data_IF_791114050445
#
_entry.id   IF_791114050445
#
_cell.length_a   1.000
_cell.length_b   1.000
_cell.length_c   1.000
_cell.angle_alpha   90.00
_cell.angle_beta   90.00
_cell.angle_gamma   90.00
#
_symmetry.space_group_name_H-M   'P 1'
#
loop_
_entity.id
_entity.type
_entity.pdbx_description
1 polymer ?
#
# COMPACT_ATOMS: atom_id res chain seq x y z
N UNK A 1 -9.39 6.38 -32.89
CA UNK A 1 -10.20 5.39 -32.06
C UNK A 1 -9.01 4.93 -31.74
N UNK A 2 -8.83 5.16 -30.31
CA UNK A 2 -7.25 5.21 -29.82
C UNK A 2 -7.06 3.13 -29.41
N UNK A 3 -5.99 3.30 -29.93
CA UNK A 3 -5.41 1.61 -29.41
C UNK A 3 -5.55 1.22 -27.83
N UNK A 4 -6.79 0.50 -27.84
CA UNK A 4 -6.79 0.11 -25.68
C UNK A 4 -5.51 -0.53 -25.91
N UNK A 5 -5.35 0.50 -24.72
CA UNK A 5 -3.92 0.49 -24.08
C UNK A 5 -4.87 -0.63 -22.92
N UNK A 6 -4.46 -1.77 -22.90
CA UNK A 6 -4.52 -2.73 -21.90
C UNK A 6 -3.81 -1.84 -20.43
N UNK A 7 -5.38 -2.29 -19.58
CA UNK A 7 -4.58 -1.53 -17.93
C UNK A 7 -3.19 -2.22 -17.56
N UNK A 8 -2.63 -1.24 -17.30
CA UNK A 8 -1.73 -1.42 -16.34
C UNK A 8 -1.59 -1.74 -15.16
N UNK A 9 -2.74 -1.35 -14.39
CA UNK A 9 -3.37 -2.15 -12.99
C UNK A 9 -4.85 -2.56 -12.80
N UNK A 10 -5.03 -3.09 -12.10
CA UNK A 10 -6.29 -3.71 -11.78
C UNK A 10 -6.77 -3.71 -10.02
N UNK A 11 -7.70 -2.62 -9.91
CA UNK A 11 -8.28 -2.67 -8.00
C UNK A 11 -9.18 -3.98 -7.78
N UNK A 12 -9.05 -4.18 -6.96
CA UNK A 12 -9.92 -5.84 -6.38
C UNK A 12 -10.08 -5.22 -5.35
N UNK A 13 -11.57 -5.20 -4.65
CA UNK A 13 -11.58 -5.15 -3.51
C UNK A 13 -11.43 -6.53 -2.80
N UNK A 14 -10.77 -6.47 -1.32
CA UNK A 14 -10.60 -7.92 -0.88
C UNK A 14 -11.83 -8.40 -0.06
N UNK A 15 -12.75 -7.43 0.38
CA UNK A 15 -14.03 -7.73 0.72
C UNK A 15 -15.06 -8.59 -0.26
N UNK A 16 -14.94 -8.45 -1.54
CA UNK A 16 -15.78 -8.88 -2.35
C UNK A 16 -14.93 -10.27 -2.45
N UNK A 17 -13.53 -11.01 -2.69
CA UNK A 17 -12.98 -11.48 -2.17
C UNK A 17 -13.60 -12.86 -1.10
N UNK A 18 -13.68 -12.07 -0.23
CA UNK A 18 -14.10 -12.66 1.56
C UNK A 18 -15.68 -12.61 0.84
N UNK A 19 -16.34 -12.37 0.11
CA UNK A 19 -17.88 -12.38 -0.22
C UNK A 19 -17.79 -13.60 -0.83
N UNK A 20 -17.32 -14.11 -1.84
CA UNK A 20 -17.25 -15.22 -2.97
C UNK A 20 -16.45 -16.33 -1.93
N UNK A 21 -14.97 -16.43 -1.62
CA UNK A 21 -14.55 -17.37 -1.15
C UNK A 21 -13.94 -17.07 0.21
N UNK A 22 -14.08 -17.42 1.17
CA UNK A 22 -13.55 -16.69 2.58
C UNK A 22 -12.54 -17.76 3.02
N UNK A 23 -12.48 -18.70 2.27
CA UNK A 23 -10.88 -19.94 2.52
C UNK A 23 -9.82 -19.28 1.61
N UNK A 24 -9.98 -18.99 0.09
CA UNK A 24 -9.49 -18.41 -0.22
C UNK A 24 -8.84 -17.00 0.17
N UNK A 25 -9.80 -15.78 0.87
CA UNK A 25 -9.23 -15.02 0.95
C UNK A 25 -8.39 -14.63 2.26
N UNK A 26 -8.67 -16.19 3.34
CA UNK A 26 -8.01 -16.44 4.46
C UNK A 26 -6.87 -17.04 4.05
N UNK A 27 -6.33 -17.58 3.36
CA UNK A 27 -5.57 -17.95 2.66
C UNK A 27 -4.44 -16.97 1.96
N UNK A 28 -5.13 -16.38 1.01
CA UNK A 28 -4.33 -15.30 0.85
C UNK A 28 -3.77 -13.90 1.90
N UNK A 29 -4.76 -13.84 3.33
CA UNK A 29 -3.88 -13.18 3.91
C UNK A 29 -2.75 -13.60 4.77
N UNK A 30 -2.88 -15.14 4.94
CA UNK A 30 -1.78 -15.87 5.57
C UNK A 30 -0.73 -16.23 4.76
N UNK A 31 -0.51 -16.00 3.84
CA UNK A 31 0.15 -16.36 2.89
C UNK A 31 0.38 -15.85 1.52
N UNK A 32 0.24 -14.44 1.57
CA UNK A 32 0.05 -13.41 0.29
C UNK A 32 1.06 -13.52 -0.77
N UNK A 33 2.34 -14.49 -0.42
CA UNK A 33 3.59 -14.09 -0.95
C UNK A 33 3.32 -15.10 -2.42
N UNK A 34 2.17 -16.28 -2.04
CA UNK A 34 1.95 -17.16 -2.64
C UNK A 34 1.00 -17.00 -3.35
N UNK A 35 -0.15 -16.32 -2.97
CA UNK A 35 -1.35 -16.41 -3.94
C UNK A 35 -1.19 -14.80 -4.99
N UNK A 36 -0.71 -14.08 -4.18
CA UNK A 36 -0.49 -13.18 -5.38
C UNK A 36 0.04 -12.77 -6.57
N UNK A 37 0.79 -13.82 -7.02
CA UNK A 37 1.38 -14.11 -8.14
C UNK A 37 0.77 -14.95 -8.74
N UNK A 38 -0.37 -15.81 -8.27
CA UNK A 38 -1.35 -16.56 -8.95
C UNK A 38 -2.22 -15.75 -9.25
N UNK A 39 -2.80 -14.67 -8.46
CA UNK A 39 -3.86 -13.78 -9.09
C UNK A 39 -3.27 -12.84 -9.99
N UNK A 40 -2.11 -12.58 -9.81
CA UNK A 40 -2.15 -12.18 -11.57
C UNK A 40 -1.59 -12.49 -12.51
N UNK A 41 -1.36 -13.73 -12.41
CA UNK A 41 -1.78 -14.89 -13.70
C UNK A 41 -3.12 -14.73 -13.97
N UNK A 42 -3.62 -15.49 -12.96
CA UNK A 42 -5.49 -15.19 -13.79
C UNK A 42 -6.00 -14.23 -13.89
N UNK A 43 -5.62 -13.43 -13.80
CA UNK A 43 -6.16 -11.76 -14.15
C UNK A 43 -5.27 -11.58 -15.47
N UNK A 44 -4.21 -11.86 -15.80
CA UNK A 44 -3.82 -12.12 -17.47
C UNK A 44 -4.54 -13.19 -17.84
N UNK A 45 -5.00 -14.30 -17.76
CA UNK A 45 -5.32 -15.18 -18.17
C UNK A 45 -6.85 -14.77 -18.90
N UNK A 46 -7.35 -14.43 -17.98
CA UNK A 46 -9.14 -13.41 -17.93
C UNK A 46 -9.28 -12.69 -19.28
N UNK A 47 -8.30 -11.58 -19.31
CA UNK A 47 -8.20 -10.45 -20.28
C UNK A 47 -7.58 -10.35 -21.51
N UNK A 48 -6.30 -11.83 -21.45
CA UNK A 48 -6.12 -12.62 -22.65
C UNK A 48 -7.55 -13.51 -24.18
N UNK A 49 -8.68 -13.93 -22.51
CA UNK A 49 -9.94 -14.60 -22.90
C UNK A 49 -10.86 -13.75 -23.44
N UNK A 50 -10.45 -12.23 -22.84
CA UNK A 50 -11.61 -11.09 -23.23
C UNK A 50 -11.30 -10.41 -24.27
N UNK A 51 -10.05 -10.31 -24.74
CA UNK A 51 -9.80 -10.02 -26.22
C UNK A 51 -10.68 -10.43 -27.25
N UNK A 52 -11.01 -9.72 -28.37
CA UNK A 52 -11.85 -10.12 -29.12
C UNK A 52 -10.69 -10.39 -30.83
N UNK A 53 -11.10 -11.53 -31.75
CA UNK A 53 -10.65 -12.33 -31.93
C UNK A 53 -9.75 -12.18 -32.76
N UNK A 54 -10.04 -10.52 -33.66
CA UNK A 54 -9.44 -10.02 -34.41
C UNK A 54 -8.53 -9.44 -34.33
N UNK A 55 -8.04 -8.89 -33.12
CA UNK A 55 -6.13 -9.27 -32.35
C UNK A 55 -5.75 -10.72 -32.53
N UNK A 56 -6.30 -11.45 -33.04
CA UNK A 56 -5.55 -12.93 -32.37
C UNK A 56 -5.06 -13.30 -33.67
N UNK A 57 -5.33 -13.18 -34.93
CA UNK A 57 -5.21 -13.58 -36.28
C UNK A 57 -4.02 -12.42 -36.77
N UNK A 58 -3.43 -11.43 -36.36
CA UNK A 58 -2.39 -10.83 -36.81
C UNK A 58 -0.98 -11.40 -35.82
N UNK A 59 -1.06 -12.30 -34.97
CA UNK A 59 -0.20 -12.61 -33.99
C UNK A 59 0.55 -14.43 -34.51
N UNK A 60 -0.48 -14.60 -35.07
CA UNK A 60 -0.53 -16.37 -35.68
C UNK A 60 0.16 -16.58 -36.96
N UNK A 61 1.91 -15.72 -37.01
CA UNK A 61 2.68 -16.14 -38.07
C UNK A 61 3.63 -16.78 -38.00
N UNK A 62 3.50 -17.69 -36.33
CA UNK A 62 4.63 -18.92 -36.44
C UNK A 62 3.73 -19.97 -35.23
N UNK A 63 3.23 -20.37 -35.27
CA UNK A 63 2.67 -21.16 -34.71
C UNK A 63 3.29 -23.22 -34.78
N UNK A 64 4.46 -23.77 -34.74
CA UNK A 64 5.31 -24.82 -34.25
C UNK A 64 6.17 -24.36 -33.72
N UNK A 65 6.38 -24.27 -32.44
CA UNK A 65 7.39 -24.66 -31.37
C UNK A 65 7.13 -24.98 -30.19
N UNK A 66 7.72 -26.12 -29.92
CA UNK A 66 7.47 -27.23 -28.83
C UNK A 66 7.38 -26.73 -27.29
N UNK A 67 6.96 -27.50 -26.46
CA UNK A 67 6.53 -27.59 -24.83
C UNK A 67 7.73 -26.81 -23.66
N UNK A 68 8.61 -26.47 -24.28
CA UNK A 68 9.95 -26.87 -23.37
C UNK A 68 9.81 -25.24 -22.83
N UNK A 69 9.56 -23.90 -23.06
CA UNK A 69 9.32 -22.81 -22.72
C UNK A 69 8.49 -21.95 -21.82
N UNK A 70 8.01 -22.43 -20.97
CA UNK A 70 7.13 -21.82 -19.47
C UNK A 70 7.72 -20.89 -19.05
N UNK A 71 9.13 -20.58 -19.23
CA UNK A 71 9.89 -19.70 -18.36
C UNK A 71 10.28 -18.52 -19.94
N UNK A 72 10.10 -18.56 -21.07
CA UNK A 72 10.12 -18.03 -22.42
C UNK A 72 9.06 -17.25 -22.67
N UNK A 73 7.84 -17.69 -21.77
CA UNK A 73 6.29 -16.84 -22.45
C UNK A 73 6.44 -15.54 -21.86
N UNK A 74 7.24 -15.33 -20.42
CA UNK A 74 7.05 -13.90 -19.70
C UNK A 74 8.21 -12.87 -20.59
N UNK A 75 8.33 -13.51 -21.77
CA UNK A 75 9.33 -12.70 -22.83
C UNK A 75 9.02 -12.39 -24.31
N UNK A 76 7.35 -12.64 -24.59
CA UNK A 76 7.06 -12.45 -25.59
C UNK A 76 6.53 -10.43 -25.54
N UNK A 77 7.54 -9.92 -26.39
CA UNK A 77 7.07 -8.41 -26.33
C UNK A 77 6.16 -7.77 -26.63
N UNK A 78 5.02 -7.76 -25.62
CA UNK A 78 3.60 -7.39 -25.78
C UNK A 78 2.87 -7.64 -24.70
N UNK A 79 3.04 -8.66 -24.20
CA UNK A 79 2.30 -8.65 -22.73
C UNK A 79 3.01 -8.22 -21.72
N UNK A 80 1.70 -7.27 -21.59
CA UNK A 80 1.71 -6.21 -20.49
C UNK A 80 1.08 -7.24 -18.81
N UNK A 81 2.24 -7.08 -18.52
CA UNK A 81 2.17 -7.73 -17.10
C UNK A 81 1.25 -6.26 -16.29
N UNK A 82 -0.18 -7.49 -15.84
CA UNK A 82 -1.04 -6.39 -15.36
C UNK A 82 -0.61 -6.26 -13.29
N UNK A 83 -0.54 -5.47 -12.98
CA UNK A 83 -0.94 -5.13 -11.28
C UNK A 83 -1.85 -5.49 -10.99
N UNK A 84 -2.02 -6.60 -9.80
CA UNK A 84 -3.11 -6.08 -9.06
C UNK A 84 -3.20 -5.41 -7.75
N UNK A 85 -3.56 -4.21 -7.37
CA UNK A 85 -3.90 -3.32 -6.50
C UNK A 85 -5.32 -4.01 -5.66
N UNK A 86 -4.91 -4.56 -4.40
CA UNK A 86 -5.82 -4.83 -3.03
C UNK A 86 -6.16 -3.80 -2.56
N UNK A 87 -7.46 -3.40 -2.55
CA UNK A 87 -8.25 -2.59 -1.06
C UNK A 87 -9.02 -3.50 -0.21
N UNK A 88 -9.50 -2.36 0.65
CA UNK A 88 -10.37 -3.25 1.55
C UNK A 88 -11.42 -2.27 2.21
N UNK A 89 -12.56 -2.50 2.78
CA UNK A 89 -13.53 -1.58 3.31
C UNK A 89 -13.49 -1.65 4.66
N UNK A 90 -12.65 -2.98 5.02
CA UNK A 90 -11.96 -2.95 6.29
C UNK A 90 -11.67 -2.00 7.25
N UNK A 91 -11.85 -1.66 8.50
CA UNK A 91 -11.14 -1.05 9.77
C UNK A 91 -9.91 -1.35 9.47
N UNK A 92 -9.20 0.19 9.12
CA UNK A 92 -7.67 -0.34 9.05
C UNK A 92 -7.13 -0.72 10.37
N UNK A 93 -5.76 -1.39 10.55
CA UNK A 93 -5.27 -1.55 11.83
C UNK A 93 -4.28 -0.39 12.16
N UNK A 94 -4.31 0.16 13.67
CA UNK A 94 -3.35 0.96 14.01
C UNK A 94 -1.72 0.42 13.61
N UNK A 95 -0.78 0.79 13.17
CA UNK A 95 0.42 0.58 13.06
C UNK A 95 0.95 -0.19 15.00
N UNK A 96 0.49 0.59 15.92
CA UNK A 96 0.88 -0.10 17.25
C UNK A 96 0.65 -1.09 17.78
N UNK A 97 -0.55 -2.01 16.81
CA UNK A 97 -1.20 -3.32 17.06
C UNK A 97 0.01 -4.58 16.41
N UNK A 98 0.42 -3.97 15.67
CA UNK A 98 1.57 -4.43 14.28
C UNK A 98 2.47 -5.55 15.07
N UNK A 99 2.18 -7.08 15.61
CA UNK A 99 3.24 -7.42 16.30
C UNK A 99 4.27 -8.52 15.53
N UNK A 100 4.73 -9.62 15.92
CA UNK A 100 5.59 -10.30 15.38
C UNK A 100 5.10 -11.62 14.66
N UNK A 101 3.83 -12.00 15.68
CA UNK A 101 2.65 -12.58 14.58
C UNK A 101 1.92 -12.19 13.34
N UNK A 102 2.43 -11.40 13.23
CA UNK A 102 1.65 -10.28 11.70
C UNK A 102 2.67 -10.50 10.66
N UNK A 103 3.76 -11.30 11.16
CA UNK A 103 5.20 -10.97 9.65
C UNK A 103 4.80 -12.45 8.95
N UNK A 104 4.98 -12.23 7.86
CA UNK A 104 4.72 -12.71 6.61
C UNK A 104 2.53 -12.43 5.93
N UNK A 105 2.07 -11.82 7.09
CA UNK A 105 0.31 -11.72 6.56
C UNK A 105 0.18 -10.74 5.91
N UNK A 106 -0.58 -10.66 5.30
CA UNK A 106 -1.11 -9.11 4.58
C UNK A 106 -2.23 -8.72 5.65
N UNK A 107 -1.58 -7.32 5.85
CA UNK A 107 -2.00 -6.09 6.94
C UNK A 107 -2.86 -4.80 6.15
N UNK A 108 -3.84 -4.47 6.39
CA UNK A 108 -4.05 -3.16 6.39
C UNK A 108 -3.93 -2.03 7.17
N UNK A 109 -3.16 -0.53 6.94
CA UNK A 109 -2.72 0.29 8.08
C UNK A 109 -3.03 1.83 7.50
N UNK A 110 -3.45 2.59 8.45
CA UNK A 110 -3.42 3.89 7.99
C UNK A 110 -2.20 4.59 8.69
N UNK A 111 -2.33 5.36 7.63
CA UNK A 111 -1.04 6.72 7.98
C UNK A 111 -0.79 7.78 7.77
N UNK A 112 0.17 8.33 7.59
CA UNK A 112 0.58 9.60 6.84
C UNK A 112 1.90 9.54 5.74
N UNK A 113 2.00 9.57 4.88
CA UNK A 113 3.49 9.58 4.08
C UNK A 113 4.03 11.14 4.50
N UNK A 114 5.25 10.62 5.52
CA UNK A 114 6.44 11.73 5.67
C UNK A 114 7.23 11.88 4.75
N UNK A 115 7.80 10.93 3.81
CA UNK A 115 9.28 10.95 3.36
C UNK A 115 8.80 9.84 2.33
N UNK A 116 9.43 10.08 1.20
CA UNK A 116 9.73 9.45 -0.15
C UNK A 116 11.25 9.30 -0.63
N UNK A 117 11.40 8.00 -1.16
CA UNK A 117 12.66 8.27 -1.69
C UNK A 117 12.93 8.34 -3.04
N UNK A 118 13.71 8.59 -3.86
CA UNK A 118 13.98 8.74 -5.20
C UNK A 118 13.79 7.09 -5.87
N UNK A 119 12.90 7.08 -7.21
CA UNK A 119 12.58 5.97 -7.27
C UNK A 119 14.12 5.21 -8.00
N UNK A 120 14.18 3.80 -7.86
CA UNK A 120 15.22 2.64 -8.10
C UNK A 120 14.35 1.99 -8.40
N UNK A 121 15.80 1.16 -9.71
CA UNK A 121 15.53 -0.21 -10.57
C UNK A 121 15.62 -1.44 -9.68
N UNK A 122 15.16 -2.19 -9.63
CA UNK A 122 15.29 -3.57 -9.28
C UNK A 122 14.82 -4.56 -9.98
N UNK A 123 15.90 -5.67 -10.44
CA UNK A 123 15.81 -6.59 -11.21
C UNK A 123 14.54 -7.48 -10.55
N UNK A 124 13.56 -7.77 -11.80
CA UNK A 124 12.57 -8.81 -11.70
C UNK A 124 13.34 -10.47 -12.06
N UNK A 125 14.02 -10.08 -13.45
CA UNK A 125 14.24 -11.90 -13.88
C UNK A 125 15.97 -11.35 -13.99
N UNK A 126 17.18 -11.61 -13.47
CA UNK A 126 18.09 -11.39 -13.90
C UNK A 126 19.19 -12.33 -14.90
N UNK A 127 19.37 -12.23 -15.93
CA UNK A 127 19.61 -12.92 -17.09
C UNK A 127 21.60 -12.84 -16.91
N UNK A 128 21.99 -14.46 -16.55
CA UNK A 128 23.60 -13.93 -15.89
C UNK A 128 23.98 -14.94 -17.22
N UNK A 129 25.28 -14.52 -17.72
CA UNK A 129 25.69 -15.44 -18.74
C UNK A 129 27.53 -15.67 -17.97
N UNK A 130 27.59 -17.01 -18.78
CA UNK A 130 29.15 -17.53 -17.83
C UNK A 130 30.19 -16.89 -18.64
N UNK A 131 31.42 -16.31 -17.96
CA UNK A 131 32.08 -15.62 -19.16
C UNK A 131 33.10 -16.97 -19.89
N UNK A 132 32.67 -18.19 -19.56
CA UNK A 132 33.70 -18.85 -20.35
C UNK A 132 33.26 -19.44 -21.48
N UNK A 133 32.10 -20.25 -21.05
CA UNK A 133 31.29 -21.58 -21.81
C UNK A 133 29.82 -20.43 -22.05
N UNK A 134 30.07 -19.38 -22.02
CA UNK A 134 28.54 -18.68 -22.75
C UNK A 134 27.25 -18.74 -22.28
N UNK A 135 26.77 -20.02 -21.87
CA UNK A 135 25.52 -20.01 -21.46
C UNK A 135 24.72 -19.11 -19.93
N UNK A 136 23.76 -18.75 -20.79
CA UNK A 136 22.57 -18.23 -19.95
C UNK A 136 22.08 -19.09 -18.67
N UNK A 137 22.03 -17.98 -17.92
CA UNK A 137 20.75 -19.18 -16.63
C UNK A 137 19.89 -17.72 -16.57
N UNK A 138 18.49 -17.53 -16.09
CA UNK A 138 17.58 -16.65 -15.72
C UNK A 138 17.76 -16.80 -14.18
N UNK A 139 17.56 -16.28 -13.32
CA UNK A 139 17.22 -15.82 -11.83
C UNK A 139 16.08 -14.78 -11.34
N UNK A 140 15.00 -15.60 -11.04
CA UNK A 140 14.04 -14.49 -10.45
C UNK A 140 14.27 -14.21 -9.32
N UNK A 141 14.48 -12.83 -9.31
CA UNK A 141 14.12 -12.14 -7.89
C UNK A 141 12.93 -12.62 -7.21
N UNK A 142 13.08 -12.77 -5.75
CA UNK A 142 11.85 -12.76 -5.13
C UNK A 142 11.28 -11.16 -4.75
N UNK A 143 9.97 -10.55 -4.48
CA UNK A 143 9.21 -9.67 -4.05
C UNK A 143 9.92 -9.11 -2.81
N UNK A 144 10.40 -7.97 -2.43
CA UNK A 144 10.17 -7.07 -1.49
C UNK A 144 12.10 -6.53 -1.50
N UNK A 145 12.80 -7.02 -0.39
CA UNK A 145 14.15 -6.76 -0.22
C UNK A 145 15.11 -7.70 -0.52
N UNK A 146 14.25 -9.31 -1.43
CA UNK A 146 14.81 -10.01 -1.77
C UNK A 146 16.05 -9.92 -2.36
N UNK A 147 17.56 -10.39 -2.03
CA UNK A 147 18.01 -10.68 -3.13
C UNK A 147 18.35 -11.67 -4.13
N UNK A 148 19.28 -11.21 -5.07
CA UNK A 148 19.39 -12.81 -5.93
C UNK A 148 20.67 -13.45 -5.07
N UNK A 149 20.25 -14.94 -5.35
CA UNK A 149 21.18 -16.19 -5.16
C UNK A 149 21.91 -16.27 -6.33
N UNK A 150 23.47 -15.84 -6.53
CA UNK A 150 23.56 -15.85 -7.63
C UNK A 150 24.58 -17.20 -7.84
N UNK A 151 24.50 -18.44 -8.44
CA UNK A 151 25.55 -19.28 -8.27
C UNK A 151 26.97 -19.26 -8.36
N UNK A 152 27.40 -19.83 -7.57
CA UNK A 152 28.79 -19.81 -7.60
C UNK A 152 29.75 -20.56 -8.99
N UNK A 153 29.15 -21.99 -9.05
CA UNK A 153 29.29 -22.53 -10.47
C UNK A 153 28.57 -22.68 -11.76
N UNK A 154 28.84 -22.99 -12.79
CA UNK A 154 28.39 -23.04 -13.95
C UNK A 154 28.04 -24.66 -13.54
N UNK A 155 26.17 -24.07 -13.93
CA UNK A 155 25.42 -25.06 -14.29
C UNK A 155 25.41 -26.30 -15.22
N UNK A 156 25.74 -25.45 -16.47
CA UNK A 156 25.86 -26.07 -17.78
C UNK A 156 26.69 -27.18 -18.12
N UNK A 157 27.68 -27.31 -17.33
CA UNK A 157 28.11 -28.94 -16.68
C UNK A 157 28.24 -29.74 -15.90
N UNK A 158 27.29 -29.52 -15.47
CA UNK A 158 26.68 -31.00 -14.54
C UNK A 158 25.77 -32.12 -15.09
N UNK A 159 26.23 -32.26 -16.21
CA UNK A 159 25.26 -33.25 -17.03
C UNK A 159 26.29 -33.82 -17.82
N UNK A 160 27.29 -33.32 -17.98
CA UNK A 160 28.34 -34.24 -19.05
C UNK A 160 29.54 -34.75 -18.53
N UNK A 161 29.27 -36.42 -18.33
CA UNK A 161 30.32 -37.30 -17.54
C UNK A 161 31.19 -37.21 -16.45
N UNK A 162 30.85 -36.81 -15.55
CA UNK A 162 31.84 -37.05 -14.18
C UNK A 162 32.15 -38.33 -14.23
N UNK A 163 33.21 -39.00 -15.04
CA UNK A 163 34.39 -39.85 -14.45
C UNK A 163 34.43 -39.32 -12.96
N UNK A 164 34.74 -40.46 -11.96
CA UNK A 164 34.73 -40.29 -10.87
C UNK A 164 35.90 -40.35 -10.63
N UNK A 165 36.89 -38.74 -10.41
CA UNK A 165 38.27 -38.33 -9.81
C UNK A 165 39.07 -37.14 -10.49
N UNK A 166 38.28 -36.44 -11.08
CA UNK A 166 38.90 -35.06 -11.51
C UNK A 166 38.16 -33.74 -11.30
N UNK A 167 38.79 -33.10 -10.28
CA UNK A 167 38.52 -31.82 -9.47
C UNK A 167 39.00 -31.01 -10.71
N UNK A 168 37.73 -30.30 -11.38
CA UNK A 168 38.09 -28.88 -12.15
C UNK A 168 36.86 -28.61 -12.67
N UNK A 169 35.76 -27.30 -12.13
CA UNK A 169 35.03 -26.65 -12.97
C UNK A 169 35.53 -25.81 -13.98
N UNK A 170 35.34 -26.29 -15.20
CA UNK A 170 36.41 -25.57 -15.95
C UNK A 170 36.08 -24.27 -16.65
N UNK A 171 34.82 -23.72 -15.92
CA UNK A 171 34.45 -22.70 -15.71
C UNK A 171 34.96 -21.60 -14.21
N UNK A 172 35.58 -22.42 -13.62
CA UNK A 172 35.88 -21.70 -12.06
C UNK A 172 35.09 -21.28 -11.47
N UNK A 173 35.70 -20.61 -10.35
CA UNK A 173 34.87 -20.06 -9.00
C UNK A 173 33.90 -18.57 -9.52
N UNK A 174 32.80 -18.22 -9.34
CA UNK A 174 31.94 -17.47 -9.85
C UNK A 174 31.96 -16.59 -11.03
N UNK A 175 31.88 -17.38 -12.05
CA UNK A 175 31.81 -17.51 -13.62
C UNK A 175 30.75 -16.32 -14.27
N UNK A 176 29.76 -16.04 -13.74
CA UNK A 176 28.65 -15.40 -14.36
C UNK A 176 28.88 -13.77 -14.55
N UNK A 177 28.85 -13.25 -15.29
CA UNK A 177 28.11 -11.60 -15.28
C UNK A 177 26.56 -11.55 -15.77
N UNK A 178 25.98 -10.28 -15.21
CA UNK A 178 25.40 -10.03 -15.58
C UNK A 178 24.52 -9.27 -16.77
N UNK A 179 23.98 -9.74 -17.55
CA UNK A 179 23.62 -9.50 -19.07
C UNK A 179 21.69 -8.14 -18.82
N UNK A 180 22.30 -7.07 -18.89
CA UNK A 180 21.45 -6.12 -18.35
C UNK A 180 20.15 -6.01 -19.63
N UNK A 181 20.73 -6.24 -21.00
CA UNK A 181 19.84 -6.65 -22.45
C UNK A 181 18.78 -7.39 -21.82
N UNK A 182 19.32 -8.88 -21.52
CA UNK A 182 18.51 -9.67 -21.32
C UNK A 182 17.71 -10.00 -19.46
N UNK A 183 17.76 -8.74 -19.25
CA UNK A 183 17.21 -8.51 -17.74
C UNK A 183 16.26 -7.93 -17.90
N UNK A 184 15.11 -8.35 -17.25
CA UNK A 184 13.71 -7.55 -16.44
C UNK A 184 13.86 -6.53 -15.65
N UNK A 185 13.42 -5.62 -15.63
CA UNK A 185 13.58 -4.25 -14.16
C UNK A 185 12.54 -4.22 -14.11
N UNK A 186 11.80 -3.29 -12.68
CA UNK A 186 10.76 -2.90 -12.30
C UNK A 186 10.88 -1.47 -11.12
N UNK A 187 10.47 -0.87 -11.44
CA UNK A 187 10.21 0.87 -10.38
C UNK A 187 10.12 0.32 -9.00
N UNK A 188 11.53 0.57 -8.11
CA UNK A 188 10.62 0.30 -6.60
C UNK A 188 11.15 1.93 -5.83
N UNK A 189 10.32 1.96 -4.94
CA UNK A 189 10.40 3.36 -4.12
C UNK A 189 10.47 3.05 -2.63
N UNK A 190 11.42 3.65 -1.82
CA UNK A 190 10.48 3.81 0.04
C UNK A 190 9.94 4.58 -0.13
N UNK A 191 9.23 4.64 0.88
CA UNK A 191 8.81 5.43 1.40
C UNK A 191 8.31 5.30 3.09
N UNK A 192 8.44 6.85 3.83
CA UNK A 192 8.08 6.51 5.68
C UNK A 192 7.07 7.24 5.88
N UNK A 193 6.49 6.15 6.53
CA UNK A 193 4.64 5.96 7.04
C UNK A 193 4.65 6.51 8.56
N UNK A 194 4.17 7.36 9.17
CA UNK A 194 3.77 7.71 9.94
C UNK A 194 2.85 7.40 10.60
N UNK A 195 2.27 7.25 12.01
CA UNK A 195 1.17 7.10 12.64
C UNK A 195 0.42 8.11 12.58
N UNK A 196 -1.06 7.97 12.37
CA UNK A 196 -2.38 9.22 12.39
C UNK A 196 -1.59 9.71 13.92
N UNK A 197 -2.02 11.26 13.72
CA UNK A 197 -1.94 11.78 15.12
C UNK A 197 -3.13 11.80 16.06
N UNK A 198 -4.54 11.34 15.68
CA UNK A 198 -5.34 10.86 16.16
C UNK A 198 -5.40 9.54 17.22
N UNK A 199 -4.63 8.71 16.04
CA UNK A 199 -4.25 7.18 17.20
C UNK A 199 -2.92 7.18 18.08
N UNK A 200 -2.15 8.62 18.35
CA UNK A 200 -1.29 8.77 19.09
C UNK A 200 -1.77 9.42 20.35
N UNK A 201 -1.44 8.26 21.72
CA UNK A 201 -1.73 8.15 23.07
C UNK A 201 -1.55 10.04 23.57
N UNK A 202 -1.53 10.67 24.37
CA UNK A 202 -0.73 11.62 24.63
C UNK A 202 0.13 11.20 25.45
N UNK A 203 1.05 12.48 25.00
CA UNK A 203 2.34 12.36 25.53
C UNK A 203 3.84 10.91 24.69
N UNK A 204 3.10 10.07 23.86
CA UNK A 204 3.68 9.58 23.35
C UNK A 204 4.18 10.30 22.26
N UNK A 205 5.42 9.21 21.23
CA UNK A 205 5.68 9.93 19.74
C UNK A 205 5.04 9.35 18.92
N UNK A 206 4.79 9.18 17.94
CA UNK A 206 3.91 9.02 16.62
C UNK A 206 5.06 7.66 16.15
N UNK A 207 4.78 6.68 15.92
CA UNK A 207 5.43 5.66 15.39
C UNK A 207 5.81 6.01 13.72
N UNK A 208 7.02 5.35 13.41
CA UNK A 208 7.02 5.23 11.79
C UNK A 208 7.51 3.66 11.60
N UNK A 209 7.23 3.49 10.49
CA UNK A 209 7.41 2.22 9.20
C UNK A 209 7.86 2.70 7.93
N UNK A 210 9.19 2.00 7.70
CA UNK A 210 9.72 2.47 6.07
C UNK A 210 8.15 1.51 5.11
N UNK A 211 8.23 1.48 4.05
CA UNK A 211 7.34 1.35 3.27
C UNK A 211 7.92 1.25 1.46
N UNK A 212 7.43 -0.45 1.65
CA UNK A 212 7.92 -0.33 0.33
C UNK A 212 6.96 -0.16 -0.81
N UNK A 213 7.11 0.34 -1.86
CA UNK A 213 6.20 0.61 -3.22
C UNK A 213 6.92 0.18 -4.63
N UNK A 214 6.17 -0.53 -5.22
CA UNK A 214 6.90 -1.78 -6.42
C UNK A 214 6.05 -1.21 -7.51
N UNK A 215 6.57 -0.96 -9.27
CA UNK A 215 5.86 -1.04 -10.05
C UNK A 215 4.65 0.11 -10.28
N UNK A 216 3.44 0.01 -10.62
CA UNK A 216 2.86 1.11 -11.07
C UNK A 216 2.68 2.33 -9.69
N UNK A 217 2.69 1.73 -8.59
CA UNK A 217 2.48 2.60 -7.57
C UNK A 217 3.68 3.40 -6.95
N UNK A 218 4.77 3.12 -7.80
CA UNK A 218 5.90 4.35 -8.10
C UNK A 218 4.90 5.64 -7.81
N UNK A 219 6.32 6.44 -7.17
CA UNK A 219 5.57 8.03 -7.32
C UNK A 219 4.00 8.21 -7.40
N UNK A 220 3.41 7.50 -7.11
CA UNK A 220 1.53 7.73 -6.67
C UNK A 220 1.14 8.55 -5.40
N UNK A 221 2.14 8.73 -4.74
CA UNK A 221 1.84 9.63 -3.25
C UNK A 221 2.76 10.23 -2.88
N UNK A 222 2.48 11.68 -2.97
CA UNK A 222 3.19 13.12 -2.20
C UNK A 222 2.90 12.60 -0.47
N UNK A 223 4.24 13.10 -0.40
CA UNK A 223 4.72 13.50 1.00
C UNK A 223 3.50 14.28 1.52
N UNK A 224 3.44 14.56 2.70
CA UNK A 224 1.62 14.50 3.51
C UNK A 224 0.69 14.26 3.36
N UNK A 225 0.64 13.48 2.19
CA UNK A 225 -0.80 12.80 2.03
C UNK A 225 -1.08 11.83 3.04
N UNK A 226 -2.12 11.61 3.19
CA UNK A 226 -3.03 10.47 4.27
C UNK A 226 -3.47 9.16 3.31
N UNK A 227 -3.15 8.36 4.23
CA UNK A 227 -3.17 6.81 2.71
C UNK A 227 -3.62 5.64 3.77
N UNK A 228 -4.31 4.71 3.25
CA UNK A 228 -4.26 3.87 3.98
C UNK A 228 -3.57 2.29 3.23
N UNK A 229 -2.87 1.58 3.31
CA UNK A 229 -2.17 0.70 2.95
C UNK A 229 -2.34 -0.72 3.34
N UNK A 230 -2.71 -1.38 2.11
CA UNK A 230 -3.07 -2.90 1.89
C UNK A 230 -1.69 -3.28 2.01
N UNK A 231 -0.83 -4.07 2.46
CA UNK A 231 0.84 -4.85 2.21
C UNK A 231 0.53 -5.95 2.76
N UNK A 232 2.10 -6.53 2.83
CA UNK A 232 2.39 -7.76 3.51
C UNK A 232 3.68 -7.32 4.25
N UNK A 233 3.83 -7.90 5.93
CA UNK A 233 4.48 -7.37 6.71
C UNK A 233 5.73 -8.13 6.59
N UNK A 234 6.49 -7.60 6.42
CA UNK A 234 7.67 -8.12 5.86
C UNK A 234 9.18 -7.87 6.75
N UNK A 235 10.33 -8.60 7.18
CA UNK A 235 10.81 -8.45 7.47
C UNK A 235 11.98 -8.49 7.14
N UNK A 236 13.68 -7.43 6.85
CA UNK A 236 14.95 -7.43 6.08
C UNK A 236 15.97 -7.55 7.64
N UNK A 237 16.83 -7.98 7.12
CA UNK A 237 18.36 -7.96 8.03
C UNK A 237 18.99 -6.91 7.73
N UNK A 238 19.30 -6.35 9.04
CA UNK A 238 19.41 -4.42 9.42
C UNK A 238 21.25 -5.03 8.89
N UNK A 239 21.57 -5.30 8.94
CA UNK A 239 22.69 -5.44 8.08
C UNK A 239 22.95 -5.11 6.63
N UNK A 240 22.99 -4.32 5.74
CA UNK A 240 23.62 -3.81 4.31
C UNK A 240 24.78 -4.56 4.89
N UNK A 241 25.30 -5.37 3.76
CA UNK A 241 26.25 -5.99 3.07
C UNK A 241 27.30 -5.59 2.92
N UNK A 242 27.94 -5.16 4.45
CA UNK A 242 29.54 -4.92 4.86
C UNK A 242 30.04 -6.29 4.42
N UNK A 243 30.93 -6.08 3.16
CA UNK A 243 31.45 -7.25 2.48
C UNK A 243 33.03 -8.09 3.19
N UNK A 244 32.96 -7.96 4.52
CA UNK A 244 33.79 -8.35 5.57
C UNK A 244 33.73 -9.54 6.45
N UNK A 245 32.72 -10.34 6.77
CA UNK A 245 32.37 -11.34 7.84
C UNK A 245 32.15 -12.58 7.08
N UNK A 246 33.81 -13.16 6.83
CA UNK A 246 33.47 -14.71 6.97
C UNK A 246 33.02 -15.67 7.53
N UNK A 247 32.91 -15.05 8.54
CA UNK A 247 31.96 -15.88 9.67
C UNK A 247 29.94 -15.38 9.62
N UNK A 248 29.67 -16.54 8.98
CA UNK A 248 28.09 -16.56 8.38
C UNK A 248 27.19 -16.56 10.02
N UNK A 249 27.19 -15.38 10.84
CA UNK A 249 26.44 -14.45 11.62
C UNK A 249 25.02 -14.54 11.63
N UNK A 250 24.17 -14.87 10.97
CA UNK A 250 22.57 -14.29 10.91
C UNK A 250 22.79 -13.02 11.96
N UNK A 251 22.59 -12.19 11.62
CA UNK A 251 22.13 -10.93 12.40
C UNK A 251 20.73 -10.81 13.48
N UNK A 252 20.72 -11.87 14.51
CA UNK A 252 19.25 -11.62 15.06
C UNK A 252 18.31 -10.61 15.00
N UNK A 253 18.27 -9.45 14.95
CA UNK A 253 17.79 -8.30 15.05
C UNK A 253 17.62 -7.97 13.59
N UNK A 254 16.38 -8.00 13.08
CA UNK A 254 15.26 -7.37 11.49
C UNK A 254 14.66 -6.21 11.89
N UNK A 255 14.75 -5.09 10.98
CA UNK A 255 13.59 -4.49 11.01
C UNK A 255 12.64 -4.72 10.29
N UNK A 256 11.27 -4.73 10.57
CA UNK A 256 10.38 -4.99 9.73
C UNK A 256 9.70 -3.23 9.01
N UNK A 257 9.03 -4.35 7.86
CA UNK A 257 8.81 -3.19 6.31
C UNK A 257 8.08 -3.25 5.84
N UNK A 258 7.01 -2.71 5.04
CA UNK A 258 5.76 -2.91 4.91
C UNK A 258 5.83 -2.95 2.92
N UNK A 259 5.73 -4.06 2.26
CA UNK A 259 5.73 -3.86 0.93
C UNK A 259 4.24 -3.98 0.42
N UNK A 260 3.61 -3.16 0.04
CA UNK A 260 2.50 -2.57 -0.47
C UNK A 260 1.86 -3.29 -1.75
N UNK A 261 0.74 -3.31 -1.54
CA UNK A 261 0.17 -4.14 -2.23
C UNK A 261 -0.91 -3.54 -3.14
N UNK A 262 -1.62 -2.59 -1.90
CA UNK A 262 -2.09 -1.23 -2.11
C UNK A 262 -2.29 -0.37 -1.65
N UNK A 263 -3.22 0.82 -2.20
CA UNK A 263 -3.06 2.30 -1.92
C UNK A 263 -3.85 3.15 -1.83
N UNK A 264 -4.69 3.63 -0.89
CA UNK A 264 -5.77 3.79 -0.61
C UNK A 264 -5.86 5.49 -0.52
N UNK A 265 -6.00 6.31 -1.65
CA UNK A 265 -5.70 7.84 -0.69
C UNK A 265 -7.11 8.06 -0.12
N UNK A 266 -7.13 8.84 1.30
CA UNK A 266 -7.95 9.46 1.66
C UNK A 266 -7.77 10.80 1.51
N UNK A 267 -8.74 10.86 0.13
CA UNK A 267 -8.58 12.31 -0.16
C UNK A 267 -9.45 13.45 0.87
N UNK A 268 -8.62 14.89 0.85
CA UNK A 268 -9.39 15.53 1.99
C UNK A 268 -10.82 16.22 1.57
N UNK A 269 -11.39 15.77 2.06
CA UNK A 269 -12.97 15.81 2.23
C UNK A 269 -13.75 14.65 2.28
N UNK A 270 -13.41 13.16 2.03
CA UNK A 270 -13.60 11.93 2.71
C UNK A 270 -13.27 11.80 4.03
N UNK A 271 -13.63 12.50 4.92
CA UNK A 271 -13.90 12.58 6.09
C UNK A 271 -14.78 10.88 6.46
N UNK A 272 -13.73 10.14 6.92
CA UNK A 272 -14.02 8.73 6.60
C UNK A 272 -14.92 8.02 6.41
N UNK A 273 -14.86 7.18 5.21
CA UNK A 273 -16.16 5.78 5.03
C UNK A 273 -16.47 5.24 6.09
N UNK A 274 -17.17 6.48 7.36
CA UNK A 274 -17.94 5.92 8.45
C UNK A 274 -18.90 4.67 7.81
N UNK A 275 -18.49 3.97 8.05
CA UNK A 275 -19.49 2.54 7.00
C UNK A 275 -21.20 2.62 7.67
N UNK A 276 -21.78 3.93 7.38
CA UNK A 276 -23.53 4.08 8.35
C UNK A 276 -24.17 2.78 7.80
N UNK A 277 -25.09 1.81 8.67
CA UNK A 277 -25.90 1.02 8.24
C UNK A 277 -27.22 1.58 7.40
N UNK A 278 -27.64 0.96 6.90
CA UNK A 278 -28.95 1.26 6.22
C UNK A 278 -29.37 1.97 7.11
N UNK A 279 -29.93 1.48 8.12
CA UNK A 279 -30.75 1.78 9.41
C UNK A 279 -30.34 3.36 9.61
N UNK A 280 -29.01 3.42 9.91
CA UNK A 280 -28.46 4.92 10.46
C UNK A 280 -28.57 6.21 9.19
N UNK A 281 -28.81 5.40 7.94
CA UNK A 281 -29.37 6.37 6.31
C UNK A 281 -30.38 6.64 6.67
N UNK A 282 -31.41 5.94 7.11
CA UNK A 282 -33.05 6.09 7.37
C UNK A 282 -33.11 7.35 7.84
N UNK A 283 -32.67 6.89 9.31
CA UNK A 283 -32.62 7.95 10.52
C UNK A 283 -32.00 9.36 9.80
N UNK A 284 -30.90 9.30 9.25
CA UNK A 284 -30.44 10.63 8.75
C UNK A 284 -31.13 11.49 7.62
N UNK A 285 -31.99 10.59 7.03
CA UNK A 285 -32.50 11.36 5.88
C UNK A 285 -34.23 12.36 6.63
N UNK A 286 -34.51 11.14 7.54
CA UNK A 286 -35.67 11.43 8.70
C UNK A 286 -35.31 12.91 9.83
N UNK A 287 -34.24 12.75 9.75
CA UNK A 287 -34.10 14.02 10.64
C UNK A 287 -33.09 15.29 9.72
N UNK A 288 -33.12 14.63 8.37
CA UNK A 288 -32.97 16.14 7.99
C UNK A 288 -34.13 16.39 6.92
N UNK A 289 -35.86 15.70 7.34
CA UNK A 289 -36.60 16.13 6.65
C UNK A 289 -37.52 17.26 7.33
N UNK A 290 -36.68 17.57 8.71
CA UNK A 290 -37.39 18.08 10.05
C UNK A 290 -37.48 19.63 9.41
N UNK A 291 -38.10 21.06 10.14
CA UNK A 291 -38.35 22.21 10.08
C UNK A 291 -36.64 22.39 10.50
N UNK A 292 -36.13 23.46 9.42
CA UNK A 292 -34.74 23.93 10.05
C UNK A 292 -34.31 24.64 10.79
N UNK A 293 -35.59 25.36 11.74
CA UNK A 293 -35.29 25.90 12.94
C UNK A 293 -35.24 24.85 14.32
N UNK A 294 -35.81 23.53 13.65
CA UNK A 294 -36.12 22.38 15.00
C UNK A 294 -34.81 21.56 15.20
N UNK A 295 -34.32 21.43 13.74
CA UNK A 295 -32.99 20.64 13.83
C UNK A 295 -32.18 21.54 14.19
N UNK A 296 -31.97 22.54 14.29
CA UNK A 296 -31.01 24.14 14.72
C UNK A 296 -30.80 23.41 16.31
N UNK A 297 -32.04 23.72 16.81
CA UNK A 297 -32.29 23.81 18.24
C UNK A 297 -32.37 22.36 18.73
N UNK A 298 -31.96 20.79 17.88
CA UNK A 298 -31.94 19.94 18.77
C UNK A 298 -30.60 19.47 18.79
N UNK A 299 -29.69 20.32 17.57
CA UNK A 299 -27.93 19.93 17.43
C UNK A 299 -27.47 20.73 18.88
N UNK A 300 -28.14 22.38 19.14
CA UNK A 300 -27.52 22.58 19.89
C UNK A 300 -27.73 21.90 20.96
N UNK A 301 -28.93 21.48 21.35
CA UNK A 301 -29.09 20.64 22.72
C UNK A 301 -27.95 19.73 23.08
N UNK A 302 -27.62 18.84 22.02
CA UNK A 302 -26.39 17.95 22.16
C UNK A 302 -25.38 18.32 21.99
N UNK A 303 -24.90 19.42 21.89
CA UNK A 303 -23.60 19.97 22.30
C UNK A 303 -23.80 20.15 23.44
N UNK A 304 -22.28 19.31 24.53
CA UNK A 304 -22.14 19.43 25.37
C UNK A 304 -22.90 19.52 26.47
N UNK A 305 -24.25 18.35 26.82
CA UNK A 305 -25.55 18.22 26.93
C UNK A 305 -25.24 18.71 28.66
N UNK A 306 -23.80 18.12 29.35
CA UNK A 306 -23.42 18.12 31.30
C UNK A 306 -23.41 20.09 31.31
N UNK A 307 -23.27 21.13 30.33
CA UNK A 307 -23.05 22.54 30.43
C UNK A 307 -24.34 23.10 30.13
N UNK A 308 -24.72 23.39 31.53
CA UNK A 308 -26.18 24.20 31.12
C UNK A 308 -25.80 25.50 30.41
N UNK A 309 -26.69 26.34 29.83
CA UNK A 309 -26.74 27.46 29.19
C UNK A 309 -25.58 27.55 27.89
N UNK A 310 -24.71 29.00 27.97
CA UNK A 310 -24.41 29.45 27.04
C UNK A 310 -24.84 29.01 25.70
N UNK A 311 -26.01 29.21 25.18
CA UNK A 311 -26.80 28.34 23.70
C UNK A 311 -25.49 29.60 22.64
N UNK A 312 -25.46 30.64 22.63
CA UNK A 312 -24.41 31.02 21.91
C UNK A 312 -23.07 30.35 21.41
N UNK A 313 -22.52 29.64 22.24
CA UNK A 313 -21.09 29.21 22.06
C UNK A 313 -21.27 27.29 21.70
N UNK A 314 -22.74 27.12 22.06
CA UNK A 314 -22.93 25.76 21.39
C UNK A 314 -23.36 25.89 19.81
N UNK A 315 -24.34 27.03 20.00
CA UNK A 315 -24.02 27.36 18.12
C UNK A 315 -22.56 27.44 17.36
N UNK A 316 -21.77 28.09 18.17
CA UNK A 316 -20.27 28.75 17.57
C UNK A 316 -19.64 27.75 17.64
N UNK A 317 -19.97 26.32 18.41
CA UNK A 317 -19.27 24.75 18.12
C UNK A 317 -19.93 24.02 17.39
N UNK A 318 -21.08 23.77 17.38
CA UNK A 318 -22.16 23.46 16.14
C UNK A 318 -21.37 23.85 14.43
N UNK A 319 -21.37 25.44 14.60
CA UNK A 319 -21.32 25.35 13.44
C UNK A 319 -19.30 25.41 13.12
N UNK A 320 -18.66 25.67 14.20
CA UNK A 320 -17.32 25.06 13.85
C UNK A 320 -17.12 23.29 13.49
N UNK A 321 -17.84 22.31 14.10
CA UNK A 321 -18.09 20.94 13.75
C UNK A 321 -18.42 20.56 12.16
N UNK A 322 -19.37 21.40 12.07
CA UNK A 322 -19.94 21.29 10.53
C UNK A 322 -18.92 22.17 9.10
N UNK A 323 -18.14 22.84 9.80
CA UNK A 323 -17.63 24.20 9.25
C UNK A 323 -18.15 24.71 7.40
N UNK A 324 -17.57 24.99 7.08
CA UNK A 324 -17.84 25.29 5.51
C UNK A 324 -17.56 24.86 4.34
N UNK A 325 -17.89 25.42 3.02
CA UNK A 325 -17.64 24.69 2.06
C UNK A 325 -16.42 25.06 1.40
N UNK A 326 -14.94 24.49 1.16
CA UNK A 326 -14.07 25.02 0.27
C UNK A 326 -14.86 25.54 -1.16
N UNK A 327 -14.04 26.83 -1.48
CA UNK A 327 -14.47 27.51 -2.91
C UNK A 327 -13.29 27.56 -3.86
N UNK A 328 -13.03 26.97 -4.53
CA UNK A 328 -12.20 26.77 -5.92
C UNK A 328 -12.69 27.84 -6.78
N UNK A 329 -11.68 29.14 -7.36
CA UNK A 329 -12.60 30.17 -8.54
C UNK A 329 -11.62 29.80 -9.67
N UNK A 330 -12.03 30.34 -10.50
CA UNK A 330 -11.71 29.81 -11.97
C UNK A 330 -10.23 30.28 -12.34
N UNK A 331 -9.60 31.21 -11.22
CA UNK A 331 -8.49 31.76 -10.87
C UNK A 331 -7.37 30.78 -10.40
N UNK A 332 -7.50 29.72 -10.13
CA UNK A 332 -7.03 28.84 -9.50
C UNK A 332 -6.55 29.17 -7.87
N UNK A 333 -7.36 30.23 -7.36
CA UNK A 333 -7.49 30.52 -6.03
C UNK A 333 -8.39 29.82 -5.17
N UNK A 334 -7.79 29.09 -4.05
CA UNK A 334 -8.97 28.37 -3.40
C UNK A 334 -9.57 29.19 -1.69
N UNK A 335 -10.52 29.42 -1.60
CA UNK A 335 -10.67 30.18 -0.21
C UNK A 335 -11.40 28.63 0.35
N UNK A 336 -10.85 28.58 1.80
CA UNK A 336 -10.87 28.03 2.46
C UNK A 336 -12.39 28.05 3.63
N UNK A 337 -12.95 27.07 3.72
CA UNK A 337 -14.37 27.63 4.47
C UNK A 337 -14.49 27.00 5.78
N UNK A 338 -12.94 26.69 6.52
CA UNK A 338 -12.88 26.62 7.94
C UNK A 338 -13.19 27.62 8.82
N UNK A 339 -13.85 27.08 9.62
CA UNK A 339 -14.38 28.42 10.73
C UNK A 339 -13.90 28.11 11.77
N UNK A 340 -13.15 28.99 12.62
CA UNK A 340 -12.03 29.14 13.63
C UNK A 340 -13.18 30.01 14.47
N UNK A 341 -13.06 29.28 16.05
CA UNK A 341 -13.87 29.88 17.50
C UNK A 341 -12.49 29.97 18.05
N UNK A 342 -12.40 31.43 18.50
CA UNK A 342 -11.79 31.50 19.81
C UNK A 342 -12.69 31.51 21.40
N UNK A 343 -12.39 31.15 22.23
CA UNK A 343 -13.18 31.32 23.59
C UNK A 343 -12.29 32.10 24.55
N UNK A 344 -12.41 33.29 24.68
CA UNK A 344 -12.56 34.28 25.77
C UNK A 344 -13.25 34.26 26.97
N UNK A 345 -12.62 34.49 28.34
CA UNK A 345 -13.49 34.80 29.63
C UNK A 345 -12.77 34.27 30.63
N UNK A 346 -13.45 34.46 32.01
CA UNK A 346 -12.71 34.05 33.34
C UNK A 346 -12.03 32.76 33.53
N UNK A 347 -11.16 32.32 34.08
CA UNK A 347 -10.69 31.13 34.60
C UNK A 347 -12.03 30.25 35.24
N UNK A 348 -12.59 29.18 35.46
CA UNK A 348 -13.70 28.06 35.43
C UNK A 348 -15.18 28.44 34.71
N UNK A 349 -15.09 29.18 33.78
CA UNK A 349 -16.29 29.02 32.79
C UNK A 349 -16.77 28.20 31.65
N UNK A 350 -15.86 26.96 31.82
CA UNK A 350 -16.23 25.72 31.54
C UNK A 350 -15.89 25.56 29.93
N UNK A 351 -14.76 26.57 29.34
CA UNK A 351 -14.39 26.74 28.29
C UNK A 351 -13.64 25.57 27.89
N UNK A 352 -12.68 24.76 28.93
CA UNK A 352 -11.75 23.35 28.11
C UNK A 352 -12.84 22.54 28.06
N UNK A 353 -13.69 22.30 28.93
CA UNK A 353 -15.02 21.36 28.78
C UNK A 353 -15.57 21.42 27.58
N UNK A 354 -16.03 22.50 27.15
CA UNK A 354 -16.34 22.46 25.41
C UNK A 354 -15.32 21.84 24.41
N UNK A 355 -13.76 22.46 24.50
CA UNK A 355 -12.73 21.68 23.79
C UNK A 355 -12.62 20.53 23.63
N UNK A 356 -12.96 19.51 25.43
CA UNK A 356 -12.84 18.46 25.32
C UNK A 356 -13.85 17.43 24.74
N UNK A 357 -15.29 18.18 24.68
CA UNK A 357 -16.40 17.77 23.47
C UNK A 357 -16.03 17.78 22.67
N UNK A 358 -15.57 18.60 21.48
CA UNK A 358 -15.10 18.91 20.71
C UNK A 358 -13.82 17.28 20.08
N UNK A 359 -12.99 17.30 21.09
CA UNK A 359 -12.00 16.26 20.75
C UNK A 359 -12.83 14.50 20.73
N UNK A 360 -13.40 14.99 21.36
CA UNK A 360 -14.53 13.02 21.59
C UNK A 360 -15.72 13.13 20.03
N UNK A 361 -15.89 14.28 19.93
CA UNK A 361 -17.24 14.35 18.87
C UNK A 361 -16.77 14.48 17.39
N UNK A 362 -15.70 15.17 17.49
CA UNK A 362 -15.14 15.58 15.89
C UNK A 362 -14.16 14.08 15.64
N UNK A 363 -14.58 13.65 13.99
CA UNK A 363 -14.15 12.58 13.62
C UNK A 363 -12.49 12.84 13.30
N UNK A 364 -11.85 14.08 13.35
CA UNK A 364 -9.93 14.01 13.39
C UNK A 364 -10.16 15.23 14.64
N UNK A 365 -9.84 15.21 15.48
CA UNK A 365 -9.39 16.34 16.10
C UNK A 365 -7.51 15.83 17.15
N UNK A 366 -7.27 17.14 17.49
CA UNK A 366 -5.94 17.00 18.54
C UNK A 366 -6.10 18.16 19.39
N UNK A 367 -6.33 17.28 20.10
CA UNK A 367 -6.41 18.59 21.75
C UNK A 367 -4.73 18.43 21.84
N UNK A 368 -4.27 20.38 22.34
CA UNK A 368 -2.63 20.06 22.76
C UNK A 368 -3.22 21.04 23.66
N UNK A 369 -1.87 21.34 24.20
CA UNK A 369 -2.21 22.17 25.31
C UNK A 369 -0.91 23.73 25.27
N UNK A 370 -1.32 24.80 25.56
CA UNK A 370 -0.43 26.09 25.21
C UNK A 370 1.23 25.77 25.31
N UNK A 371 1.29 24.11 26.31
CA UNK A 371 3.06 24.40 26.45
C UNK A 371 3.58 23.49 25.53
N UNK A 372 2.79 23.25 24.10
CA UNK A 372 3.53 22.87 23.00
C UNK A 372 3.55 21.17 23.15
#
# INVERSE_FOLDING_TARGET
LDRATTPKDLKICFDDLIAHDAELARAMRMEPNDYLPILEEAVQDVLESLRPSDALAAADGDAYLEEEDRASRDRAPGRASVQVKLTSKEIPRPLRTLNSSDVGTLVYVPGIVIATSKARTKAKHMALECQKCKSTISVHLGAGYSGANVPRFCSAQVGRDTQVGQEANPCGTDPYRIVPEKSSFIDQQNMKLQENPECVPAGEMPRNMTVLVERTMVLSVVPGTRVKLMGVYETTNAGGSSKRDRGGGKVAVQHAYLRVVGIDEETEGARGDAHFTDAEHTEFKTFAHRPFKDVVKDLRSRVAPAIFGSDDIKAAVTCLLFSGTRKEHPDGTARRGDVNVLLLGDPSTAKSQFLKFVERTAPVCVYTSGKG
#
